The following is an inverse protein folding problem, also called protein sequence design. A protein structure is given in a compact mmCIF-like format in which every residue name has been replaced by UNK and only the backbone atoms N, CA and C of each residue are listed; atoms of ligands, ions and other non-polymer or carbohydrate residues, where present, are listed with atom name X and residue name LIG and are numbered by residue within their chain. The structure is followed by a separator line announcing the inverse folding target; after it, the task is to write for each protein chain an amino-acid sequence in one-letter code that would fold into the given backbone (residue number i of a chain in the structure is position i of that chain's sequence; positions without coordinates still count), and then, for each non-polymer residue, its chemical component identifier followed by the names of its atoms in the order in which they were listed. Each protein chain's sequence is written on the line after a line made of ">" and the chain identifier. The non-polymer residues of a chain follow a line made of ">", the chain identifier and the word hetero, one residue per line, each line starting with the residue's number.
data_IF_941773653363
#
_entry.id   IF_941773653363
#
_cell.length_a   1.000
_cell.length_b   1.000
_cell.length_c   1.000
_cell.angle_alpha   90.00
_cell.angle_beta   90.00
_cell.angle_gamma   90.00
#
_symmetry.space_group_name_H-M   'P 1'
#
loop_
_entity.id
_entity.type
_entity.pdbx_description
1 polymer ?
#
# COMPACT_ATOMS: atom_id res chain seq x y z
N UNK A 1 44.69 -9.51 5.14
CA UNK A 1 46.18 -9.76 3.87
C UNK A 1 46.11 -10.52 2.92
N UNK A 2 46.39 -10.11 1.78
CA UNK A 2 46.09 -10.86 0.68
C UNK A 2 47.52 -11.52 0.47
N UNK A 3 47.78 -12.43 0.05
CA UNK A 3 48.80 -13.21 -0.22
C UNK A 3 48.87 -13.95 -1.73
N UNK A 4 49.80 -13.65 -2.29
CA UNK A 4 50.36 -14.50 -3.52
C UNK A 4 51.34 -15.55 -3.44
N UNK A 5 51.25 -16.49 -4.32
CA UNK A 5 52.48 -17.42 -4.49
C UNK A 5 53.59 -16.81 -4.85
N UNK A 6 54.79 -17.90 -5.05
CA UNK A 6 55.78 -17.47 -5.95
C UNK A 6 55.47 -17.69 -7.36
N UNK A 7 54.32 -17.88 -7.90
CA UNK A 7 54.16 -17.31 -8.97
C UNK A 7 53.28 -16.13 -9.50
N UNK A 8 53.40 -15.53 -8.53
CA UNK A 8 52.01 -14.08 -8.02
C UNK A 8 50.49 -14.70 -8.83
N UNK A 9 50.75 -15.82 -8.45
CA UNK A 9 48.97 -16.33 -8.48
C UNK A 9 48.19 -16.27 -7.23
N UNK A 10 47.10 -15.90 -6.88
CA UNK A 10 46.58 -15.82 -5.14
C UNK A 10 45.69 -17.24 -4.94
N UNK A 11 46.30 -17.10 -3.81
CA UNK A 11 46.42 -18.23 -3.12
C UNK A 11 45.01 -18.26 -1.74
N UNK A 12 44.80 -17.12 -1.16
CA UNK A 12 43.48 -16.71 -0.28
C UNK A 12 43.21 -15.39 0.17
N UNK A 13 42.30 -15.22 0.77
CA UNK A 13 41.58 -14.12 1.73
C UNK A 13 41.36 -14.55 2.93
N UNK A 14 42.76 -14.84 3.89
CA UNK A 14 42.13 -14.94 5.80
C UNK A 14 41.94 -13.63 6.44
N UNK A 15 40.43 -13.21 6.57
CA UNK A 15 39.74 -12.25 7.11
C UNK A 15 38.52 -12.01 6.63
N UNK A 16 37.82 -11.32 8.05
CA UNK A 16 36.54 -10.97 8.30
C UNK A 16 35.94 -10.67 6.75
N UNK A 17 36.45 -10.14 6.04
CA UNK A 17 35.87 -9.66 4.55
C UNK A 17 36.42 -10.96 3.31
N UNK A 18 35.30 -12.19 3.09
CA UNK A 18 35.59 -13.17 2.56
C UNK A 18 35.28 -12.64 0.76
N UNK A 19 35.65 -13.71 0.02
CA UNK A 19 35.55 -13.37 -1.63
C UNK A 19 34.28 -12.77 -2.05
N UNK A 20 33.15 -12.75 -1.05
CA UNK A 20 32.04 -12.31 -1.51
C UNK A 20 31.55 -10.68 -0.99
N UNK A 21 32.08 -10.23 -0.90
CA UNK A 21 32.15 -8.96 0.01
C UNK A 21 32.33 -7.75 -1.27
N UNK A 22 31.87 -6.36 -1.49
CA UNK A 22 31.20 -5.28 -2.39
C UNK A 22 32.95 -4.61 -2.46
N UNK A 23 34.13 -4.59 -1.85
CA UNK A 23 35.50 -4.26 -1.75
C UNK A 23 36.31 -5.35 -3.03
N UNK A 24 35.57 -7.12 -2.63
CA UNK A 24 36.31 -7.82 -3.55
C UNK A 24 35.72 -8.15 -5.00
N UNK A 25 34.71 -7.60 -5.01
CA UNK A 25 33.70 -7.04 -6.67
C UNK A 25 34.25 -5.73 -7.02
N UNK A 26 34.41 -4.92 -6.48
CA UNK A 26 35.19 -3.66 -6.75
C UNK A 26 36.62 -3.70 -7.60
N UNK A 27 37.53 -4.86 -6.90
CA UNK A 27 38.67 -5.16 -7.82
C UNK A 27 38.32 -5.83 -8.09
N UNK A 28 37.53 -7.17 -8.53
CA UNK A 28 37.68 -7.64 -9.84
C UNK A 28 37.31 -6.98 -11.26
N UNK A 29 35.98 -5.64 -11.05
CA UNK A 29 35.75 -4.52 -11.62
C UNK A 29 37.03 -4.04 -12.21
N UNK A 30 38.09 -3.73 -11.47
CA UNK A 30 39.14 -2.97 -12.10
C UNK A 30 40.33 -3.90 -12.45
N UNK A 31 40.49 -4.34 -12.44
CA UNK A 31 41.41 -5.30 -13.05
C UNK A 31 40.89 -6.84 -14.07
N UNK A 32 39.69 -6.93 -14.05
CA UNK A 32 38.97 -7.65 -14.99
C UNK A 32 39.11 -8.76 -15.01
N UNK A 33 39.27 -8.93 -13.77
CA UNK A 33 39.51 -10.86 -13.45
C UNK A 33 38.48 -11.55 -12.56
N UNK A 34 38.27 -12.64 -12.76
CA UNK A 34 37.44 -13.34 -11.36
C UNK A 34 38.20 -14.07 -10.69
N UNK A 35 38.24 -13.07 -9.27
CA UNK A 35 39.00 -13.46 -8.02
C UNK A 35 38.21 -14.42 -7.56
N UNK A 36 36.86 -14.60 -7.47
CA UNK A 36 35.90 -15.55 -6.38
C UNK A 36 35.84 -16.91 -7.05
N UNK A 37 35.89 -16.69 -8.52
CA UNK A 37 35.34 -18.05 -9.71
C UNK A 37 34.36 -18.56 -10.00
N UNK A 38 33.67 -17.43 -9.93
CA UNK A 38 32.05 -17.83 -10.21
C UNK A 38 31.69 -17.09 -11.68
N UNK A 39 32.71 -16.87 -12.48
CA UNK A 39 33.05 -16.80 -13.86
C UNK A 39 31.72 -15.64 -14.19
N UNK A 40 32.37 -14.21 -13.01
CA UNK A 40 31.88 -13.23 -13.57
C UNK A 40 32.68 -12.03 -13.03
N UNK A 41 32.81 -11.04 -13.54
CA UNK A 41 33.75 -10.04 -13.81
C UNK A 41 32.95 -8.68 -12.45
N UNK A 42 33.21 -9.02 -11.36
CA UNK A 42 32.38 -7.44 -10.21
C UNK A 42 31.59 -8.50 -9.49
N UNK A 43 30.36 -7.08 -9.52
CA UNK A 43 29.22 -7.84 -8.35
C UNK A 43 28.45 -9.08 -9.33
N UNK A 44 27.98 -10.19 -8.67
CA UNK A 44 27.11 -11.58 -8.88
C UNK A 44 25.74 -10.60 -8.82
N UNK A 45 25.79 -9.25 -8.84
CA UNK A 45 24.10 -8.84 -8.44
C UNK A 45 22.95 -9.46 -9.42
N UNK A 46 23.05 -10.40 -9.55
CA UNK A 46 21.36 -11.04 -9.30
C UNK A 46 21.29 -11.22 -10.85
N UNK A 47 21.35 -12.53 -11.81
CA UNK A 47 20.67 -13.18 -12.81
C UNK A 47 19.55 -13.23 -12.60
N UNK A 48 18.82 -12.11 -12.20
CA UNK A 48 17.30 -11.91 -12.23
C UNK A 48 17.30 -12.05 -13.92
N UNK A 49 16.49 -13.40 -14.55
CA UNK A 49 16.00 -13.75 -15.74
C UNK A 49 14.87 -12.61 -15.03
N UNK A 50 15.26 -10.89 -16.25
CA UNK A 50 13.85 -9.99 -15.77
C UNK A 50 12.77 -10.50 -15.01
N UNK A 51 12.51 -10.44 -13.83
CA UNK A 51 11.24 -10.81 -13.09
C UNK A 51 10.62 -9.48 -13.54
N UNK A 52 9.86 -9.67 -14.65
CA UNK A 52 9.17 -8.57 -15.03
C UNK A 52 9.63 -7.02 -14.76
N UNK A 53 10.25 -6.49 -16.15
CA UNK A 53 10.21 -5.18 -15.65
C UNK A 53 9.32 -4.59 -15.76
N UNK A 54 8.37 -4.60 -15.12
CA UNK A 54 6.85 -4.35 -14.22
C UNK A 54 6.40 -4.96 -12.57
N UNK A 55 7.48 -5.07 -12.11
CA UNK A 55 6.90 -5.06 -10.34
C UNK A 55 7.78 -3.78 -10.13
N UNK A 56 7.18 -2.97 -9.68
CA UNK A 56 6.99 -1.61 -8.85
C UNK A 56 7.94 -1.94 -7.56
N UNK A 57 9.34 -1.42 -7.74
CA UNK A 57 10.18 -1.25 -6.76
C UNK A 57 9.53 -0.58 -5.61
N UNK A 58 9.71 -0.98 -4.01
CA UNK A 58 8.71 -0.32 -3.31
C UNK A 58 9.40 0.88 -2.87
N UNK A 59 8.73 2.29 -2.33
CA UNK A 59 8.81 3.05 -1.96
C UNK A 59 8.93 3.18 -0.75
N UNK A 60 10.12 2.84 -0.01
CA UNK A 60 9.86 2.62 1.35
C UNK A 60 10.57 4.14 2.18
N UNK A 61 9.88 4.15 3.61
CA UNK A 61 10.10 5.51 4.11
C UNK A 61 11.37 4.47 5.30
N UNK A 62 11.70 5.54 6.50
CA UNK A 62 12.65 5.40 7.14
C UNK A 62 12.15 4.90 8.54
N UNK A 63 13.27 5.16 9.87
CA UNK A 63 12.40 5.12 10.97
C UNK A 63 11.95 6.31 12.10
N UNK A 64 11.55 7.31 11.11
CA UNK A 64 10.85 8.62 11.03
C UNK A 64 9.70 9.03 10.50
N UNK A 65 9.26 10.00 11.22
CA UNK A 65 7.47 10.50 10.17
C UNK A 65 7.82 11.01 9.21
N UNK A 66 7.35 10.27 7.75
CA UNK A 66 7.74 10.06 6.91
C UNK A 66 6.77 10.51 5.45
N UNK A 67 6.72 11.68 4.82
CA UNK A 67 6.06 11.77 3.68
C UNK A 67 6.66 10.63 2.47
N UNK A 68 5.33 10.25 2.26
CA UNK A 68 5.86 9.32 1.09
C UNK A 68 4.59 9.63 -0.05
N UNK A 69 5.26 9.90 -1.07
CA UNK A 69 4.18 9.71 -2.38
C UNK A 69 4.72 9.21 -4.11
N UNK A 70 3.66 8.14 -4.23
CA UNK A 70 4.13 7.39 -5.20
C UNK A 70 3.66 8.00 -6.70
N UNK A 71 3.88 7.32 -7.88
CA UNK A 71 3.79 8.37 -9.10
C UNK A 71 1.94 8.01 -9.60
N UNK A 72 2.18 7.65 -11.18
CA UNK A 72 0.91 7.61 -11.56
C UNK A 72 0.83 6.35 -12.13
N UNK A 73 1.81 5.33 -11.71
CA UNK A 73 2.21 3.57 -12.01
C UNK A 73 1.61 3.33 -10.66
N UNK A 74 1.44 1.62 -10.93
CA UNK A 74 1.09 0.93 -9.41
C UNK A 74 2.01 0.89 -8.79
N UNK A 75 2.21 1.42 -7.67
CA UNK A 75 3.60 1.44 -6.43
C UNK A 75 3.05 0.53 -5.33
N UNK A 76 4.22 0.56 -4.45
CA UNK A 76 4.23 -0.17 -3.48
C UNK A 76 5.23 0.66 -2.36
N UNK A 77 4.03 1.08 -1.62
CA UNK A 77 4.60 2.10 -0.03
C UNK A 77 4.88 1.76 1.05
N UNK A 78 5.46 1.85 1.45
CA UNK A 78 6.23 1.15 2.90
C UNK A 78 6.71 2.47 4.11
N UNK A 79 6.07 2.22 5.33
CA UNK A 79 6.34 3.95 5.84
C UNK A 79 7.11 3.20 6.74
N UNK A 80 7.16 1.84 7.53
CA UNK A 80 8.52 1.24 8.08
C UNK A 80 7.86 1.89 9.49
N UNK A 81 8.54 2.60 10.38
CA UNK A 81 8.55 3.42 12.26
C UNK A 81 8.20 4.74 11.86
N UNK A 82 7.57 5.54 12.37
CA UNK A 82 6.83 6.45 12.64
C UNK A 82 5.67 7.04 12.29
N UNK A 83 5.27 8.28 12.40
CA UNK A 83 3.76 8.73 11.81
C UNK A 83 4.03 8.94 10.40
N UNK A 84 3.41 8.25 9.37
CA UNK A 84 3.53 8.30 7.82
C UNK A 84 2.83 8.86 7.52
N UNK A 85 2.81 9.82 5.98
CA UNK A 85 1.87 10.18 5.22
C UNK A 85 1.73 9.39 4.24
N UNK A 86 1.11 8.92 3.64
CA UNK A 86 1.41 7.86 2.00
C UNK A 86 0.22 8.09 1.19
N UNK A 87 0.61 8.79 0.23
CA UNK A 87 -0.30 9.16 -1.01
C UNK A 87 0.20 8.09 -1.98
N UNK A 88 -0.70 7.36 -2.24
CA UNK A 88 -0.14 6.45 -3.88
C UNK A 88 -0.54 7.57 -4.71
N UNK A 89 -1.26 8.25 -5.10
CA UNK A 89 -1.15 9.27 -6.20
C UNK A 89 -2.26 7.89 -7.18
N UNK A 90 -1.98 7.98 -8.34
CA UNK A 90 -2.32 7.45 -9.59
C UNK A 90 -2.21 6.16 -9.80
N UNK A 91 -3.34 5.13 -9.96
CA UNK A 91 -2.37 3.54 -10.04
C UNK A 91 -3.33 2.66 -9.29
N UNK A 92 -2.84 1.40 -8.98
CA UNK A 92 -3.10 0.48 -8.11
C UNK A 92 -2.36 0.07 -6.79
N UNK A 93 -2.42 0.85 -6.22
CA UNK A 93 -1.25 1.07 -5.17
C UNK A 93 -1.28 0.34 -3.91
N UNK A 94 -0.24 -0.54 -3.38
CA UNK A 94 -0.47 -1.04 -1.97
C UNK A 94 0.55 -0.20 -0.81
N UNK A 95 -0.25 0.32 0.42
CA UNK A 95 -0.04 0.93 0.95
C UNK A 95 0.22 0.28 2.42
N UNK A 96 1.54 0.42 3.03
CA UNK A 96 1.55 -0.06 4.32
C UNK A 96 2.22 1.18 5.41
N UNK A 97 1.29 1.51 6.11
CA UNK A 97 1.74 2.50 7.35
C UNK A 97 2.86 1.76 8.11
N UNK A 98 2.77 0.66 8.74
CA UNK A 98 3.67 0.06 9.77
C UNK A 98 3.28 0.38 11.00
N UNK A 99 4.82 0.50 11.65
CA UNK A 99 4.21 1.26 12.71
C UNK A 99 4.26 2.56 13.24
N UNK A 100 3.01 3.19 13.67
CA UNK A 100 2.76 4.29 14.03
C UNK A 100 1.04 4.71 14.34
N UNK A 101 1.34 6.22 14.02
CA UNK A 101 -0.72 6.35 13.80
C UNK A 101 -0.10 7.40 12.32
N UNK A 102 -0.02 6.39 11.32
CA UNK A 102 -0.21 6.83 9.97
C UNK A 102 -1.70 7.24 8.94
N UNK A 103 -1.30 8.15 8.13
CA UNK A 103 -2.40 9.06 7.45
C UNK A 103 -2.27 8.50 5.79
N UNK A 104 -3.29 7.80 5.37
CA UNK A 104 -3.36 7.26 3.92
C UNK A 104 -4.34 8.67 3.46
N UNK A 105 -3.45 9.30 2.53
CA UNK A 105 -4.39 10.36 1.54
C UNK A 105 -4.79 10.16 0.18
N UNK A 106 -6.26 9.82 0.14
CA UNK A 106 -7.03 9.51 -1.29
C UNK A 106 -7.56 10.60 -1.94
N UNK A 107 -7.05 10.99 -2.82
CA UNK A 107 -8.15 11.66 -3.72
C UNK A 107 -9.12 11.22 -4.26
N UNK A 108 -10.43 11.45 -4.71
CA UNK A 108 -11.59 11.03 -5.06
C UNK A 108 -11.25 10.78 -6.80
N UNK A 109 -11.61 9.97 -7.49
CA UNK A 109 -10.97 8.91 -8.65
C UNK A 109 -9.87 8.14 -8.75
N UNK A 110 -9.03 8.07 -7.87
CA UNK A 110 -7.91 7.33 -7.62
C UNK A 110 -7.80 6.10 -7.55
N UNK A 111 -8.76 6.05 -6.11
CA UNK A 111 -9.08 4.21 -6.56
C UNK A 111 -10.65 4.08 -6.45
N UNK A 112 -10.63 2.65 -7.46
CA UNK A 112 -12.06 2.80 -7.98
C UNK A 112 -12.71 1.13 -8.12
N UNK A 113 -13.87 1.08 -8.32
CA UNK A 113 -14.10 -0.31 -8.15
C UNK A 113 -13.02 -1.28 -9.17
N UNK A 114 -12.75 -0.60 -10.14
CA UNK A 114 -12.19 -1.21 -11.58
C UNK A 114 -10.11 -1.21 -10.76
N UNK A 115 -9.89 -0.06 -10.41
CA UNK A 115 -8.37 -0.02 -10.23
C UNK A 115 -8.62 0.15 -8.80
N UNK A 116 -8.49 -0.62 -7.49
CA UNK A 116 -8.27 -0.70 -6.11
C UNK A 116 -7.02 -0.49 -5.32
N UNK A 117 -6.51 0.82 -4.73
CA UNK A 117 -5.79 0.57 -3.80
C UNK A 117 -6.68 -0.29 -2.72
N UNK A 118 -4.81 -0.84 -2.16
CA UNK A 118 -4.73 -1.39 -0.31
C UNK A 118 -4.17 -1.20 0.17
N UNK A 119 -4.89 -0.83 1.74
CA UNK A 119 -4.17 -0.56 2.34
C UNK A 119 -3.83 -1.92 3.35
N UNK A 120 -2.65 -2.16 3.72
CA UNK A 120 -2.31 -3.52 4.17
C UNK A 120 -2.46 -3.73 5.58
N UNK A 121 -2.25 -2.78 7.07
CA UNK A 121 -2.31 -2.47 7.98
C UNK A 121 -2.60 -2.07 8.92
N UNK A 122 -3.92 -1.42 8.58
CA UNK A 122 -5.23 -0.11 8.94
C UNK A 122 -5.40 -0.78 10.24
N UNK A 123 -4.83 0.38 11.32
CA UNK A 123 -5.19 -0.16 12.80
C UNK A 123 -6.40 1.02 12.89
N UNK A 124 -7.33 0.18 13.50
CA UNK A 124 -8.66 0.86 13.36
C UNK A 124 -8.47 1.60 14.98
N UNK A 125 -8.60 3.34 14.95
CA UNK A 125 -8.50 4.06 16.25
C UNK A 125 -7.09 4.67 15.74
N UNK A 126 -5.94 4.14 15.64
CA UNK A 126 -4.54 4.90 15.50
C UNK A 126 -4.38 5.88 14.47
N UNK A 127 -4.80 4.92 12.61
CA UNK A 127 -4.46 5.05 11.78
C UNK A 127 -5.90 5.93 11.35
N UNK A 128 -5.78 7.23 10.17
CA UNK A 128 -6.86 8.17 9.64
C UNK A 128 -6.58 7.72 8.05
N UNK A 129 -7.40 7.88 7.26
CA UNK A 129 -7.62 8.34 6.02
C UNK A 129 -8.39 10.14 5.93
N UNK A 130 -7.02 10.35 5.10
CA UNK A 130 -7.10 11.67 4.72
C UNK A 130 -8.20 12.21 3.20
N UNK A 131 -8.73 13.18 3.05
CA UNK A 131 -9.24 13.13 1.75
C UNK A 131 -8.98 14.13 0.78
N UNK A 132 -8.86 14.61 0.01
CA UNK A 132 -8.45 14.94 -1.62
C UNK A 132 -10.41 14.91 -2.45
N UNK A 133 -10.23 16.50 -2.91
CA UNK A 133 -11.56 16.59 -3.88
C UNK A 133 -10.95 15.73 -5.26
N UNK A 134 -11.18 15.60 -6.13
CA UNK A 134 -10.72 15.46 -7.50
C UNK A 134 -9.57 16.18 -7.63
N UNK A 135 -9.85 17.78 -7.55
CA UNK A 135 -9.25 18.60 -8.01
C UNK A 135 -7.53 18.93 -7.10
N UNK A 136 -7.75 18.09 -6.36
CA UNK A 136 -6.74 18.14 -5.18
C UNK A 136 -6.80 18.27 -3.90
N UNK A 137 -7.56 19.58 -4.14
CA UNK A 137 -7.71 20.13 -3.08
C UNK A 137 -8.25 19.63 -1.67
N UNK A 138 -8.00 19.86 -0.48
CA UNK A 138 -8.41 19.22 0.66
C UNK A 138 -9.99 19.43 0.98
N UNK A 139 -10.33 18.21 1.39
CA UNK A 139 -11.74 17.99 1.81
C UNK A 139 -12.39 17.86 3.10
N UNK A 140 -13.43 18.22 4.09
CA UNK A 140 -13.32 17.43 5.11
C UNK A 140 -13.86 15.89 5.18
N UNK A 141 -13.74 15.51 6.48
CA UNK A 141 -13.71 14.01 6.30
C UNK A 141 -15.75 13.52 6.15
N UNK A 142 -15.86 12.92 5.80
CA UNK A 142 -17.39 12.28 5.74
C UNK A 142 -18.41 12.73 6.91
N UNK A 143 -19.48 13.27 6.55
CA UNK A 143 -20.51 13.47 7.24
C UNK A 143 -21.19 12.40 8.00
N UNK A 144 -20.97 11.19 7.66
CA UNK A 144 -21.58 9.87 7.95
C UNK A 144 -20.71 9.09 7.74
N UNK A 145 -20.61 8.12 8.59
CA UNK A 145 -19.63 6.68 8.75
C UNK A 145 -20.45 5.60 9.15
N UNK A 146 -20.40 4.68 8.44
CA UNK A 146 -21.23 3.55 8.95
C UNK A 146 -20.89 2.25 8.53
N UNK A 147 -20.99 0.59 9.05
CA UNK A 147 -20.60 -0.81 9.29
C UNK A 147 -21.76 -1.02 8.31
N UNK A 148 -21.65 -1.70 6.90
CA UNK A 148 -23.00 -2.75 6.73
C UNK A 148 -22.70 -3.85 6.92
N UNK A 149 -23.76 -4.42 6.44
CA UNK A 149 -23.69 -6.16 7.34
C UNK A 149 -23.00 -6.73 6.08
N UNK A 150 -22.35 -7.70 6.35
CA UNK A 150 -21.27 -8.41 5.65
C UNK A 150 -21.96 -9.01 4.24
N UNK A 151 -21.01 -8.69 3.36
CA UNK A 151 -22.11 -9.10 2.10
C UNK A 151 -21.63 -10.25 1.16
N UNK A 152 -22.67 -11.27 0.78
CA UNK A 152 -22.69 -12.52 0.54
C UNK A 152 -21.98 -12.96 -0.46
N UNK A 153 -21.85 -11.69 -1.29
CA UNK A 153 -20.65 -11.62 -2.99
C UNK A 153 -19.22 -10.87 -2.66
N UNK A 154 -18.66 -11.67 -3.32
CA UNK A 154 -17.31 -11.06 -3.88
C UNK A 154 -17.22 -9.96 -4.76
N UNK A 155 -17.78 -9.72 -5.72
CA UNK A 155 -18.16 -9.56 -6.50
C UNK A 155 -18.18 -7.72 -6.05
N UNK A 156 -16.67 -7.13 -6.11
CA UNK A 156 -16.77 -5.68 -5.94
C UNK A 156 -18.57 -4.33 -6.34
N UNK A 157 -18.48 -4.89 -7.44
CA UNK A 157 -19.39 -4.31 -8.56
C UNK A 157 -21.20 -4.48 -7.83
N UNK A 158 -21.08 -5.59 -7.32
CA UNK A 158 -22.58 -6.13 -6.74
C UNK A 158 -22.67 -5.41 -5.30
N UNK A 159 -21.63 -6.13 -4.81
CA UNK A 159 -21.39 -5.33 -2.84
C UNK A 159 -21.76 -3.82 -3.10
N UNK A 160 -21.18 -2.81 -3.76
CA UNK A 160 -21.00 -1.00 -3.62
C UNK A 160 -22.43 -1.29 -3.95
N UNK A 161 -22.77 -1.64 -4.86
CA UNK A 161 -24.30 -1.37 -5.00
C UNK A 161 -25.59 -1.75 -4.19
N UNK A 162 -25.08 -2.99 -3.52
CA UNK A 162 -25.80 -3.02 -2.35
C UNK A 162 -26.11 -2.04 -1.46
N UNK A 163 -24.58 -1.85 -1.07
CA UNK A 163 -24.26 -0.56 -0.30
C UNK A 163 -25.04 0.76 -0.59
N UNK A 164 -24.90 1.17 -1.85
CA UNK A 164 -25.48 2.58 -1.74
C UNK A 164 -27.19 2.62 -1.85
N UNK A 165 -27.89 0.81 -2.23
CA UNK A 165 -28.93 0.68 -2.00
C UNK A 165 -29.65 0.96 -0.59
N UNK A 166 -28.83 0.43 0.64
CA UNK A 166 -28.92 0.29 1.82
C UNK A 166 -27.50 0.20 2.53
N UNK A 167 -27.35 1.04 3.49
CA UNK A 167 -26.39 1.35 3.93
C UNK A 167 -25.93 0.24 5.25
N UNK A 168 -26.89 -0.46 5.65
CA UNK A 168 -26.37 -1.37 6.70
C UNK A 168 -26.44 -2.65 5.71
N UNK A 169 -26.51 -2.93 4.57
CA UNK A 169 -26.92 -4.35 3.59
C UNK A 169 -27.47 -5.10 3.96
N UNK A 170 -28.70 -4.64 4.94
CA UNK A 170 -29.70 -5.83 5.56
C UNK A 170 -31.33 -5.64 4.97
N UNK A 171 -31.53 -4.63 4.66
CA UNK A 171 -32.30 -3.75 4.24
C UNK A 171 -33.19 -3.13 2.70
N UNK A 172 -33.14 -2.91 1.89
CA UNK A 172 -34.13 -2.01 0.78
C UNK A 172 -34.52 -1.17 1.31
N UNK A 173 -34.24 0.47 1.43
CA UNK A 173 -34.90 1.63 1.06
C UNK A 173 -34.65 2.33 3.02
N UNK A 174 -34.04 1.60 3.64
CA UNK A 174 -33.63 2.27 4.89
C UNK A 174 -32.28 2.89 5.36
N UNK A 175 -31.68 3.77 4.20
CA UNK A 175 -30.60 4.82 4.44
C UNK A 175 -29.42 4.44 3.16
N UNK A 176 -29.80 5.25 2.13
CA UNK A 176 -29.02 4.97 0.88
C UNK A 176 -27.68 5.94 1.53
N UNK A 177 -26.62 5.65 1.13
CA UNK A 177 -25.48 6.56 1.60
C UNK A 177 -25.63 8.05 0.73
N UNK A 178 -25.83 8.79 2.21
CA UNK A 178 -26.02 10.33 1.64
C UNK A 178 -24.94 10.89 0.87
N UNK A 179 -25.34 12.06 0.43
CA UNK A 179 -24.21 13.28 0.01
C UNK A 179 -22.72 12.91 1.41
N UNK A 180 -21.60 13.15 0.73
CA UNK A 180 -20.12 12.82 1.64
C UNK A 180 -20.46 11.76 2.55
N UNK A 181 -20.77 10.74 2.43
CA UNK A 181 -20.78 9.73 3.51
C UNK A 181 -19.81 8.44 2.95
N UNK A 182 -19.54 7.61 3.86
CA UNK A 182 -19.12 6.54 3.85
C UNK A 182 -19.45 5.19 4.42
N UNK A 183 -19.01 3.80 4.04
CA UNK A 183 -19.43 2.37 4.43
C UNK A 183 -18.12 1.66 4.63
N UNK A 184 -18.07 1.24 5.39
CA UNK A 184 -17.15 0.06 5.44
C UNK A 184 -18.30 -1.44 5.89
N UNK A 185 -17.71 -2.13 4.68
CA UNK A 185 -18.40 -3.38 4.60
C UNK A 185 -17.61 -4.65 4.34
N UNK A 186 -17.32 -6.09 4.78
CA UNK A 186 -16.79 -7.01 4.49
C UNK A 186 -17.28 -7.86 3.35
N UNK A 187 -16.95 -8.35 2.60
CA UNK A 187 -16.98 -9.92 1.89
C UNK A 187 -17.34 -11.16 2.57
N UNK A 188 -17.96 -12.07 2.09
CA UNK A 188 -17.42 -13.75 2.60
C UNK A 188 -16.70 -14.36 2.78
N UNK A 189 -15.12 -13.61 2.27
CA UNK A 189 -14.49 -14.28 1.95
C UNK A 189 -13.26 -13.45 3.24
N UNK A 190 -13.93 -12.36 3.83
CA UNK A 190 -13.11 -11.70 5.25
C UNK A 190 -12.21 -10.28 4.21
N UNK A 191 -12.26 -10.03 3.40
CA UNK A 191 -11.69 -8.89 2.48
C UNK A 191 -12.86 -7.52 2.97
N UNK A 192 -12.47 -6.65 3.47
CA UNK A 192 -12.67 -5.28 4.70
C UNK A 192 -12.60 -4.00 3.17
N UNK A 193 -13.84 -3.44 2.76
CA UNK A 193 -13.98 -2.08 2.01
C UNK A 193 -14.37 -1.08 2.51
N UNK A 194 -13.55 -0.14 2.35
CA UNK A 194 -13.88 1.70 2.97
C UNK A 194 -14.53 1.93 1.22
N UNK A 195 -16.09 2.27 1.78
CA UNK A 195 -16.61 2.96 0.11
C UNK A 195 -16.72 4.39 0.86
N UNK A 196 -16.16 5.58 -0.16
CA UNK A 196 -16.43 6.93 0.46
C UNK A 196 -17.54 7.42 -0.88
N UNK A 197 -18.19 8.14 -0.87
CA UNK A 197 -19.52 9.43 -1.74
C UNK A 197 -18.54 10.32 -1.91
N UNK A 198 -18.06 11.20 -2.99
CA UNK A 198 -17.78 12.20 -3.86
C UNK A 198 -18.40 13.35 -3.23
N UNK A 199 -20.16 13.02 -2.58
CA UNK A 199 -20.99 14.11 -2.38
C UNK A 199 -22.35 14.40 -3.61
N UNK A 200 -22.15 13.43 -4.80
CA UNK A 200 -23.48 13.10 -5.81
C UNK A 200 -23.83 12.11 -4.96
N UNK A 201 -25.22 12.09 -5.24
CA UNK A 201 -26.24 10.63 -4.43
C UNK A 201 -25.87 9.11 -5.47
N UNK A 202 -25.48 8.17 -5.27
CA UNK A 202 -25.67 6.43 -5.75
C UNK A 202 -23.97 6.53 -5.76
N UNK A 203 -23.73 5.22 -6.25
CA UNK A 203 -22.71 5.54 -6.49
C UNK A 203 -21.52 5.64 -8.60
N UNK A 204 -21.42 6.15 -8.24
CA UNK A 204 -20.00 6.46 -9.25
C UNK A 204 -18.97 6.18 -9.51
N UNK A 205 -18.82 5.04 -9.99
CA UNK A 205 -17.37 4.11 -10.39
C UNK A 205 -16.45 5.14 -10.56
N UNK A 206 -16.55 5.83 -11.25
CA UNK A 206 -15.64 6.63 -11.59
C UNK A 206 -14.59 7.97 -10.82
N UNK A 207 -15.86 8.09 -9.92
CA UNK A 207 -15.40 9.01 -9.22
C UNK A 207 -15.78 8.77 -7.43
N UNK A 208 -16.24 7.90 -7.39
CA UNK A 208 -16.48 7.62 -5.90
C UNK A 208 -15.72 6.71 -5.61
N UNK A 209 -14.44 6.92 -4.29
CA UNK A 209 -14.09 6.36 -3.87
C UNK A 209 -13.75 4.64 -3.29
N UNK A 210 -13.55 3.62 -3.51
CA UNK A 210 -13.24 2.42 -2.71
C UNK A 210 -12.03 1.58 -2.75
N UNK A 211 -11.77 1.64 -1.25
CA UNK A 211 -10.41 1.21 -0.67
C UNK A 211 -10.32 -0.67 -0.47
N UNK A 212 -9.50 -1.36 -0.43
CA UNK A 212 -9.38 -2.32 0.01
C UNK A 212 -8.29 -2.40 1.62
N UNK A 213 -8.76 -2.85 2.74
CA UNK A 213 -8.71 -2.82 3.79
C UNK A 213 -7.75 -4.35 4.16
N UNK A 214 -7.06 -4.60 3.63
CA UNK A 214 -6.73 -6.17 3.71
C UNK A 214 -6.14 -6.95 4.56
N UNK A 215 -5.56 -5.88 6.20
CA UNK A 215 -4.86 -6.24 7.34
C UNK A 215 -5.47 -5.23 8.25
N UNK A 216 -6.33 -5.23 8.79
CA UNK A 216 -7.16 -4.29 9.69
C UNK A 216 -7.04 -4.80 10.95
N UNK A 217 -6.09 -4.02 11.70
CA UNK A 217 -5.56 -4.35 13.14
C UNK A 217 -6.69 -3.70 13.88
N UNK A 218 -7.15 -4.22 15.25
CA UNK A 218 -7.93 -3.75 16.21
C UNK A 218 -9.51 -4.29 16.24
N UNK A 219 -10.13 -3.78 17.10
CA UNK A 219 -11.60 -3.87 16.68
C UNK A 219 -12.75 -3.75 15.87
N UNK A 220 -13.12 -4.28 15.10
CA UNK A 220 -13.85 -4.15 13.78
C UNK A 220 -15.39 -3.35 14.64
N UNK A 221 -15.71 -2.31 14.36
CA UNK A 221 -16.70 -1.34 14.88
C UNK A 221 -17.97 -1.99 14.44
N UNK A 222 -18.56 -2.20 15.46
CA UNK A 222 -20.24 -2.82 15.65
C UNK A 222 -21.07 -2.28 13.70
N UNK A 223 -22.08 -3.19 13.30
CA UNK A 223 -23.29 -2.84 12.96
C UNK A 223 -23.70 -1.41 12.86
N UNK A 224 -23.88 -0.68 11.94
CA UNK A 224 -24.26 0.79 11.86
C UNK A 224 -23.06 1.68 12.27
N UNK A 225 -23.54 3.21 13.19
CA UNK A 225 -23.36 4.31 12.55
C UNK A 225 -21.90 3.58 13.40
N UNK A 226 -20.65 4.52 13.00
CA UNK A 226 -19.27 4.84 13.44
C UNK A 226 -19.17 6.34 13.49
N UNK A 227 -18.48 6.68 14.07
CA UNK A 227 -17.19 7.47 14.49
C UNK A 227 -16.84 8.29 13.59
N UNK A 228 -17.02 8.94 12.83
CA UNK A 228 -16.26 9.62 11.53
C UNK A 228 -14.79 9.51 12.07
N UNK A 229 -14.59 10.43 12.77
CA UNK A 229 -12.66 10.42 13.76
C UNK A 229 -12.26 8.89 13.91
N UNK A 230 -13.10 7.80 14.18
CA UNK A 230 -12.47 6.96 14.22
C UNK A 230 -11.38 6.15 12.74
N UNK A 231 -11.51 6.90 11.72
CA UNK A 231 -10.78 6.66 10.60
C UNK A 231 -9.98 7.97 9.48
N UNK A 232 -11.04 8.78 9.65
CA UNK A 232 -10.80 10.45 9.11
C UNK A 232 -10.21 11.01 10.21
N UNK A 233 -9.02 11.83 9.37
CA UNK A 233 -8.75 12.91 9.97
C UNK A 233 -9.97 14.25 9.36
#
# INVERSE_FOLDING_TARGET
>A
MWTLDSNWNWQSSNGWWGLNSSEAFTQETNFQQDFNGDNQIGNPSLGILAVSANVPEPIIGSSNDDILTGTLDNDILVGDLGNDTLNGAAGIDTLTGGVGTDIFIFQFSQSTSTALDQVTDFAIGDDKIDLLSQAGAAINAPVAFTRATDSTTTNINTMVTNVFTDANGATAGNQALGINSAVLVRDNSSSTYLIINDGTAGFQSANDLVINLTGLTGTLPALGTIAVNSFFV
#
